data_IF_880290217673
#
_entry.id   IF_880290217673
#
_cell.length_a   1.000
_cell.length_b   1.000
_cell.length_c   1.000
_cell.angle_alpha   90.00
_cell.angle_beta   90.00
_cell.angle_gamma   90.00
#
_symmetry.space_group_name_H-M   'P 1'
#
loop_
_entity.id
_entity.type
_entity.pdbx_description
1 polymer ?
#
# COMPACT_ATOMS: atom_id res chain seq x y z
N UNK A 1 1.84 -6.61 -7.80
CA UNK A 1 1.13 -5.65 -6.63
C UNK A 1 1.61 -4.72 -5.55
N UNK A 2 0.78 -4.50 -5.24
CA UNK A 2 0.86 -3.83 -3.59
C UNK A 2 1.49 -4.19 -2.50
N UNK A 3 1.33 -5.74 -2.40
CA UNK A 3 1.93 -6.38 -1.75
C UNK A 3 3.28 -7.35 -1.54
N UNK A 4 3.34 -7.43 -3.37
CA UNK A 4 4.44 -8.11 -3.24
C UNK A 4 5.42 -7.99 -2.71
N UNK A 5 6.81 -8.86 -2.25
CA UNK A 5 8.31 -8.89 -2.10
C UNK A 5 8.88 -8.32 -3.07
N UNK A 6 9.22 -7.18 -2.90
CA UNK A 6 10.13 -6.25 -3.76
C UNK A 6 11.98 -6.51 -3.64
N UNK A 7 12.70 -7.34 -3.83
CA UNK A 7 14.47 -7.04 -3.82
C UNK A 7 15.33 -6.46 -4.36
N UNK A 8 16.14 -6.12 -3.94
CA UNK A 8 17.37 -5.72 -5.25
C UNK A 8 17.84 -6.87 -5.51
N UNK A 9 18.09 -7.07 -7.01
CA UNK A 9 18.75 -7.35 -8.31
C UNK A 9 20.38 -7.30 -7.72
N UNK A 10 21.29 -8.84 -8.29
CA UNK A 10 22.75 -8.60 -8.10
C UNK A 10 22.87 -7.27 -8.89
N UNK A 11 22.33 -7.09 -10.07
CA UNK A 11 22.72 -6.02 -11.04
C UNK A 11 22.95 -4.32 -10.20
N UNK A 12 21.73 -4.32 -9.56
CA UNK A 12 21.44 -3.30 -9.00
C UNK A 12 22.79 -2.38 -8.34
N UNK A 13 23.68 -3.00 -8.07
CA UNK A 13 24.82 -2.16 -7.38
C UNK A 13 25.95 -1.57 -8.10
N UNK A 14 26.11 -2.14 -9.81
CA UNK A 14 26.47 -1.92 -10.89
C UNK A 14 26.29 -0.88 -11.57
N UNK A 15 24.74 -0.59 -11.45
CA UNK A 15 24.01 0.66 -12.37
C UNK A 15 23.45 1.45 -11.32
N UNK A 16 23.63 1.90 -9.95
CA UNK A 16 23.20 3.10 -9.39
C UNK A 16 23.66 3.92 -9.65
N UNK A 17 24.54 4.39 -10.64
CA UNK A 17 25.32 5.83 -11.46
C UNK A 17 24.33 6.26 -11.86
N UNK A 18 23.91 5.33 -12.94
CA UNK A 18 23.22 6.08 -14.04
C UNK A 18 21.53 5.97 -13.70
N UNK A 19 20.60 5.88 -12.80
CA UNK A 19 19.75 5.92 -11.98
C UNK A 19 19.25 7.46 -11.69
N UNK A 20 18.14 7.45 -12.09
CA UNK A 20 17.61 8.82 -11.71
C UNK A 20 17.45 8.83 -9.94
N UNK A 21 17.48 10.26 -9.44
CA UNK A 21 17.77 9.68 -7.87
C UNK A 21 16.32 9.19 -6.83
N UNK A 22 14.94 9.55 -7.76
CA UNK A 22 13.99 8.48 -7.07
C UNK A 22 14.28 7.33 -7.52
N UNK A 23 14.32 6.52 -8.06
CA UNK A 23 14.84 5.10 -8.54
C UNK A 23 15.89 4.48 -7.55
N UNK A 24 16.94 5.55 -7.54
CA UNK A 24 18.05 5.43 -6.52
C UNK A 24 17.38 5.39 -5.02
N UNK A 25 16.66 6.30 -4.63
CA UNK A 25 15.98 6.55 -3.33
C UNK A 25 15.08 5.18 -3.08
N UNK A 26 14.38 4.76 -4.19
CA UNK A 26 13.46 3.43 -3.94
C UNK A 26 14.63 2.14 -3.72
N UNK A 27 15.36 2.21 -4.70
CA UNK A 27 16.38 0.95 -4.73
C UNK A 27 17.22 0.54 -3.07
N UNK A 28 17.50 2.20 -2.55
CA UNK A 28 18.34 2.38 -1.13
C UNK A 28 17.54 1.70 0.08
N UNK A 29 16.39 1.63 -0.21
CA UNK A 29 14.99 1.85 0.46
C UNK A 29 14.34 0.17 0.53
N UNK A 30 14.39 -0.40 -0.61
CA UNK A 30 14.23 -2.13 -0.29
C UNK A 30 15.30 -2.76 0.35
N UNK A 31 16.35 -2.38 0.91
CA UNK A 31 16.91 -2.80 2.01
C UNK A 31 17.31 -5.00 1.75
N UNK A 32 16.76 -5.28 2.82
CA UNK A 32 16.79 -6.95 2.26
C UNK A 32 15.23 -7.41 1.62
N UNK A 33 14.38 -6.46 1.54
CA UNK A 33 13.10 -6.33 0.52
C UNK A 33 12.06 -5.82 1.15
N UNK A 34 11.12 -5.32 0.49
CA UNK A 34 9.99 -4.33 1.01
C UNK A 34 8.79 -4.71 -0.27
N UNK A 35 7.68 -3.94 0.39
CA UNK A 35 6.78 -3.78 -0.04
C UNK A 35 6.51 -3.17 -1.13
N UNK A 36 5.68 -2.55 -1.93
CA UNK A 36 5.61 -1.37 -2.21
C UNK A 36 4.50 -0.44 -1.76
N UNK A 37 4.10 -1.20 -0.86
CA UNK A 37 2.78 -0.22 -0.03
C UNK A 37 3.87 0.30 1.35
N UNK A 38 4.64 -0.50 1.60
CA UNK A 38 5.43 0.02 3.04
C UNK A 38 6.16 1.04 2.28
N UNK A 39 7.13 0.99 0.91
CA UNK A 39 7.80 1.96 0.18
C UNK A 39 7.38 3.04 0.45
N UNK A 40 5.82 3.26 -0.65
CA UNK A 40 5.59 4.36 -0.44
C UNK A 40 5.03 5.08 0.82
N UNK A 41 4.56 4.48 1.94
CA UNK A 41 5.20 5.22 3.42
C UNK A 41 6.47 5.97 3.69
N UNK A 42 7.81 5.23 3.03
CA UNK A 42 8.55 5.57 3.64
C UNK A 42 9.69 6.91 2.73
N UNK A 43 9.18 7.03 1.51
CA UNK A 43 9.72 7.53 0.43
C UNK A 43 8.70 8.72 0.27
N UNK A 44 7.22 8.91 0.68
CA UNK A 44 6.65 9.82 0.82
C UNK A 44 5.47 9.70 -1.00
N UNK A 45 6.09 8.98 -1.50
CA UNK A 45 5.12 8.67 -2.72
C UNK A 45 4.46 7.97 -3.12
N UNK A 46 3.10 8.51 -3.62
CA UNK A 46 2.09 7.68 -4.34
C UNK A 46 2.01 6.56 -4.75
N UNK A 47 1.53 5.52 -4.33
CA UNK A 47 1.39 4.04 -4.39
C UNK A 47 1.84 3.96 -5.77
N UNK A 48 0.64 4.60 -6.54
CA UNK A 48 1.19 4.29 -8.22
C UNK A 48 2.33 4.56 -8.79
N UNK A 49 2.89 5.82 -7.93
CA UNK A 49 3.88 6.14 -8.66
C UNK A 49 5.91 4.93 -8.51
N UNK A 50 5.38 4.59 -7.15
CA UNK A 50 6.42 3.42 -6.54
C UNK A 50 6.00 2.03 -7.52
N UNK A 51 4.97 1.81 -7.86
CA UNK A 51 4.58 0.71 -8.61
C UNK A 51 4.86 1.04 -9.87
N UNK A 52 4.76 2.13 -10.49
CA UNK A 52 5.27 2.61 -12.10
C UNK A 52 7.09 2.22 -12.25
N UNK A 53 7.65 3.20 -10.92
CA UNK A 53 9.13 3.26 -10.81
C UNK A 53 9.82 2.06 -10.36
N UNK A 54 9.49 0.47 -9.80
CA UNK A 54 9.54 -0.08 -9.36
C UNK A 54 9.20 -1.72 -10.86
N UNK A 55 8.02 -1.40 -11.53
CA UNK A 55 8.10 -1.49 -12.74
C UNK A 55 9.20 -1.92 -13.74
N UNK A 56 9.35 -0.32 -13.74
CA UNK A 56 10.77 -0.46 -14.70
C UNK A 56 11.98 -0.82 -14.18
N UNK A 57 12.36 -0.61 -13.27
CA UNK A 57 13.68 -1.38 -12.32
C UNK A 57 13.50 -2.83 -12.45
N UNK A 58 12.28 -3.38 -12.44
CA UNK A 58 12.24 -5.03 -12.77
C UNK A 58 12.53 -5.44 -14.17
N UNK A 59 12.36 -4.45 -14.81
CA UNK A 59 11.91 -4.70 -16.60
C UNK A 59 13.80 -4.51 -16.90
N UNK A 60 14.49 -3.73 -16.10
CA UNK A 60 15.91 -3.66 -16.22
C UNK A 60 16.76 -4.35 -15.25
N UNK A 61 15.67 -5.60 -14.45
CA UNK A 61 16.10 -6.86 -13.71
C UNK A 61 17.73 -6.06 -12.68
N UNK A 62 16.77 -4.87 -12.41
CA UNK A 62 17.29 -4.64 -11.40
C UNK A 62 16.80 -4.50 -9.88
N UNK A 63 15.83 -5.36 -10.08
CA UNK A 63 14.98 -5.80 -8.85
C UNK A 63 14.48 -7.35 -9.20
N UNK A 64 13.90 -8.05 -7.63
CA UNK A 64 13.27 -9.04 -8.14
C UNK A 64 11.82 -9.24 -7.43
N UNK A 65 10.78 -9.42 -8.31
CA UNK A 65 9.50 -9.30 -7.72
C UNK A 65 9.10 -10.49 -6.94
N UNK A 66 8.78 -10.97 -5.89
CA UNK A 66 8.25 -12.33 -5.36
C UNK A 66 6.58 -11.82 -5.16
N UNK A 67 6.02 -12.61 -6.04
CA UNK A 67 4.29 -12.39 -5.48
C UNK A 67 3.78 -12.59 -4.45
N UNK A 68 2.94 -12.03 -3.21
CA UNK A 68 2.82 -12.24 -2.25
C UNK A 68 1.28 -12.34 -2.18
N UNK A 69 0.42 -12.65 -1.29
CA UNK A 69 -1.22 -13.07 -1.12
C UNK A 69 -0.97 -11.47 -0.37
N UNK A 70 -2.12 -10.99 -0.90
CA UNK A 70 -2.42 -9.43 -0.66
C UNK A 70 -3.64 -9.51 0.78
N UNK A 71 -2.78 -10.00 1.85
CA UNK A 71 -3.71 -10.11 3.22
C UNK A 71 -3.80 -8.80 3.68
N UNK A 72 -3.26 -8.12 4.55
CA UNK A 72 -3.46 -7.20 5.29
C UNK A 72 -2.69 -6.20 5.02
N UNK A 73 -3.09 -4.88 4.89
CA UNK A 73 -2.78 -3.44 4.70
C UNK A 73 -2.19 -3.06 6.52
N UNK A 74 -1.51 -2.39 6.44
CA UNK A 74 -1.05 -1.57 7.82
C UNK A 74 -1.42 -0.04 7.12
N UNK A 75 -2.74 0.56 7.37
CA UNK A 75 -2.86 1.91 7.07
C UNK A 75 -2.38 2.97 8.38
N UNK A 76 -2.67 3.93 8.09
CA UNK A 76 -3.14 5.18 8.76
C UNK A 76 -4.61 6.10 8.48
N UNK A 77 -5.50 6.12 9.49
CA UNK A 77 -6.21 6.49 9.26
C UNK A 77 -6.30 8.60 8.84
N UNK A 78 -7.15 8.59 8.04
CA UNK A 78 -7.30 10.34 7.75
C UNK A 78 -8.43 10.56 7.69
N UNK A 79 -9.22 11.79 7.75
CA UNK A 79 -10.47 12.14 7.84
C UNK A 79 -10.78 12.10 6.36
N UNK A 80 -11.43 11.49 6.19
CA UNK A 80 -12.64 11.50 4.77
C UNK A 80 -13.52 12.15 4.77
N UNK A 81 -14.51 12.63 3.82
CA UNK A 81 -15.65 13.20 2.94
C UNK A 81 -16.83 12.00 3.86
N UNK A 82 -16.78 11.01 3.50
CA UNK A 82 -17.84 9.96 2.92
C UNK A 82 -17.15 8.78 3.22
N UNK A 83 -17.92 8.14 3.82
CA UNK A 83 -17.85 6.43 3.76
C UNK A 83 -16.61 6.37 4.43
N UNK A 84 -15.75 5.16 4.26
CA UNK A 84 -14.59 4.53 4.17
C UNK A 84 -14.06 4.19 2.85
N UNK A 85 -12.70 4.72 2.72
CA UNK A 85 -12.00 4.38 1.72
C UNK A 85 -10.65 4.25 1.48
N UNK A 86 -10.02 3.68 0.98
CA UNK A 86 -8.66 2.89 0.33
C UNK A 86 -8.03 3.20 -0.75
N UNK A 87 -7.13 3.09 -0.94
CA UNK A 87 -6.34 3.38 -2.35
C UNK A 87 -6.78 2.54 -2.99
N UNK A 88 -7.20 3.20 -4.32
CA UNK A 88 -8.10 2.31 -5.53
C UNK A 88 -7.02 1.07 -5.89
N UNK A 89 -5.67 0.93 -5.80
CA UNK A 89 -4.73 0.25 -6.36
C UNK A 89 -4.52 -0.86 -5.09
N UNK A 90 -4.73 -0.59 -3.75
CA UNK A 90 -5.16 -1.80 -2.85
C UNK A 90 -6.04 -2.67 -2.65
N UNK A 91 -7.27 -1.85 -3.01
CA UNK A 91 -8.19 -2.30 -3.40
C UNK A 91 -8.98 -3.30 -4.47
N UNK A 92 -8.14 -2.66 -5.59
CA UNK A 92 -8.13 -3.81 -6.96
C UNK A 92 -7.09 -5.28 -6.48
N UNK A 93 -6.15 -4.84 -5.91
CA UNK A 93 -4.97 -6.25 -5.69
C UNK A 93 -5.97 -7.01 -4.76
N UNK A 94 -6.64 -6.71 -4.08
CA UNK A 94 -7.54 -7.28 -3.02
C UNK A 94 -8.35 -8.07 -3.47
N UNK A 95 -9.46 -7.28 -4.27
CA UNK A 95 -10.25 -7.52 -5.77
C UNK A 95 -10.12 -8.66 -6.53
N UNK A 96 -8.66 -8.79 -7.21
CA UNK A 96 -8.24 -9.46 -7.96
C UNK A 96 -7.60 -11.26 -7.52
N UNK A 97 -7.47 -11.12 -6.25
CA UNK A 97 -7.10 -12.53 -5.51
C UNK A 97 -8.28 -12.89 -4.81
N UNK A 98 -9.61 -12.16 -4.31
CA UNK A 98 -10.59 -12.40 -3.48
C UNK A 98 -11.70 -12.78 -4.00
N UNK A 99 -11.88 -11.40 -5.31
CA UNK A 99 -13.07 -11.71 -6.13
C UNK A 99 -13.94 -10.56 -5.34
N UNK A 100 -14.97 -10.23 -5.64
CA UNK A 100 -15.54 -8.96 -5.38
C UNK A 100 -16.14 -9.69 -3.81
N UNK A 101 -15.39 -8.08 -2.98
CA UNK A 101 -15.80 -7.82 -1.83
C UNK A 101 -16.87 -6.93 -1.88
N UNK A 102 -17.71 -6.20 -0.61
CA UNK A 102 -17.97 -4.45 -0.51
C UNK A 102 -17.34 -3.70 0.75
N UNK A 103 -16.93 -5.03 2.03
CA UNK A 103 -16.71 -4.53 2.95
C UNK A 103 -15.23 -5.17 3.66
N UNK A 104 -14.59 -4.17 4.37
CA UNK A 104 -13.01 -4.65 5.22
C UNK A 104 -13.52 -4.80 6.37
N UNK A 105 -12.86 -5.49 7.12
CA UNK A 105 -12.24 -5.78 8.59
C UNK A 105 -11.30 -4.66 8.86
N UNK A 106 -11.31 -3.91 9.51
CA UNK A 106 -10.58 -2.87 10.32
C UNK A 106 -10.31 -3.04 11.86
N UNK A 107 -8.87 -3.19 11.98
CA UNK A 107 -8.79 -3.27 13.47
C UNK A 107 -7.62 -2.40 14.00
N UNK A 108 -8.83 -1.72 15.26
CA UNK A 108 -7.60 -0.86 15.66
C UNK A 108 -7.60 -1.76 17.33
N UNK A 109 -8.29 -0.88 18.24
CA UNK A 109 -8.21 -1.21 19.52
C UNK A 109 -9.47 -2.69 19.64
N UNK A 110 -10.39 -2.47 18.85
CA UNK A 110 -11.67 -3.41 18.28
C UNK A 110 -11.40 -3.54 16.53
N UNK A 111 -11.85 -4.89 15.74
CA UNK A 111 -12.46 -4.98 15.17
C UNK A 111 -13.96 -4.66 14.19
N UNK A 112 -13.74 -4.17 13.50
CA UNK A 112 -15.25 -3.51 12.86
C UNK A 112 -15.45 -3.50 11.31
N UNK A 113 -16.47 -3.60 10.60
CA UNK A 113 -16.80 -4.36 9.20
C UNK A 113 -17.12 -2.98 9.25
N UNK A 114 -16.64 -2.10 8.06
CA UNK A 114 -16.85 -0.74 6.95
C UNK A 114 -17.10 -1.15 5.06
N UNK A 115 -17.89 -0.59 5.04
CA UNK A 115 -17.89 -0.61 3.11
C UNK A 115 -16.71 0.39 2.97
N UNK A 116 -16.14 -0.24 2.07
CA UNK A 116 -15.20 0.34 1.11
C UNK A 116 -15.14 0.58 -0.11
N UNK A 117 -14.53 1.47 -0.33
CA UNK A 117 -14.54 2.13 -1.93
C UNK A 117 -12.97 2.66 -1.94
N UNK A 118 -13.06 2.51 -3.53
CA UNK A 118 -11.61 2.99 -3.74
C UNK A 118 -11.03 4.13 -4.34
N UNK A 119 -10.46 4.91 -3.34
CA UNK A 119 -9.75 5.89 -4.30
C UNK A 119 -8.49 6.64 -4.21
N UNK A 120 -8.32 7.44 -5.47
CA UNK A 120 -6.92 7.63 -6.04
C UNK A 120 -6.14 8.37 -5.14
N UNK A 121 -4.73 7.96 -5.03
CA UNK A 121 -3.88 8.50 -4.27
C UNK A 121 -3.59 8.43 -2.77
N UNK A 122 -4.43 7.68 -2.18
CA UNK A 122 -4.55 7.64 -0.99
C UNK A 122 -3.28 6.85 -0.59
N UNK A 123 -2.16 5.96 -1.41
CA UNK A 123 -1.03 4.96 -0.31
C UNK A 123 -1.44 4.20 0.40
N UNK A 124 -1.35 4.44 1.57
CA UNK A 124 -1.10 3.78 3.16
C UNK A 124 -2.01 4.50 4.19
N UNK A 125 -3.17 5.28 3.47
CA UNK A 125 -4.02 6.19 4.25
C UNK A 125 -5.21 4.88 4.10
N UNK A 126 -6.38 5.18 5.38
CA UNK A 126 -7.76 4.82 4.49
C UNK A 126 -8.46 6.01 5.63
N UNK A 127 -9.39 6.75 4.38
CA UNK A 127 -9.89 7.37 4.99
C UNK A 127 -10.75 7.27 5.15
N UNK A 128 -11.92 8.12 6.58
CA UNK A 128 -12.81 7.41 7.16
C UNK A 128 -13.49 8.82 7.59
N UNK A 129 -14.96 8.98 7.16
CA UNK A 129 -16.15 9.46 7.30
C UNK A 129 -16.02 10.26 8.96
N UNK A 130 -16.34 11.59 9.28
CA UNK A 130 -16.46 12.08 10.96
C UNK A 130 -17.34 11.05 11.72
N UNK A 131 -18.34 10.15 10.80
CA UNK A 131 -19.45 9.60 11.86
C UNK A 131 -19.03 8.55 12.09
N UNK A 132 -18.33 8.02 10.72
CA UNK A 132 -17.40 6.57 11.21
C UNK A 132 -16.68 6.70 12.25
N UNK A 133 -15.27 7.71 12.12
CA UNK A 133 -14.48 8.12 13.69
C UNK A 133 -15.00 8.46 14.73
N UNK A 134 -16.09 8.80 14.84
CA UNK A 134 -16.89 8.82 16.20
C UNK A 134 -17.40 7.55 16.78
N UNK A 135 -18.23 6.95 15.51
CA UNK A 135 -18.95 5.65 16.04
C UNK A 135 -18.22 4.63 16.63
N UNK A 136 -17.24 4.57 15.79
CA UNK A 136 -16.07 3.41 16.06
C UNK A 136 -14.87 3.62 17.11
N UNK A 137 -14.88 4.75 17.02
CA UNK A 137 -13.62 5.50 17.91
C UNK A 137 -12.45 5.35 17.55
N UNK A 138 -12.46 5.25 16.30
CA UNK A 138 -10.84 5.76 15.73
C UNK A 138 -10.51 7.18 15.53
N UNK A 139 -9.25 7.71 15.74
CA UNK A 139 -8.44 8.86 15.72
C UNK A 139 -7.41 9.07 14.55
N UNK A 140 -7.64 10.02 13.78
CA UNK A 140 -6.75 10.87 12.60
C UNK A 140 -5.20 10.11 13.15
N UNK A 141 -4.47 10.14 12.44
CA UNK A 141 -3.63 9.56 12.44
C UNK A 141 -2.74 7.94 13.04
N UNK A 142 -3.81 7.46 13.68
CA UNK A 142 -3.69 6.38 14.44
C UNK A 142 -3.44 5.42 13.35
N UNK A 143 -2.45 3.73 13.39
CA UNK A 143 -2.23 3.07 12.85
C UNK A 143 -3.22 1.67 13.07
N UNK A 144 -4.18 1.43 11.50
CA UNK A 144 -4.88 0.47 12.00
C UNK A 144 -4.42 -1.13 10.97
N UNK A 145 -5.20 -2.22 11.22
CA UNK A 145 -4.78 -3.10 10.18
C UNK A 145 -6.04 -3.39 9.64
N UNK A 146 -6.46 -3.62 8.49
CA UNK A 146 -7.37 -3.64 7.45
C UNK A 146 -7.24 -4.54 6.52
N UNK A 147 -8.24 -5.64 6.07
CA UNK A 147 -8.00 -6.67 5.38
C UNK A 147 -9.53 -7.17 4.83
N UNK A 148 -9.81 -7.79 3.58
CA UNK A 148 -11.27 -7.75 2.72
C UNK A 148 -11.82 -8.86 3.85
N UNK A 149 -13.38 -8.58 4.11
CA UNK A 149 -14.45 -8.83 4.24
C UNK A 149 -14.25 -10.59 3.43
N UNK A 150 -13.93 -11.54 3.60
CA UNK A 150 -13.40 -12.78 2.96
C UNK A 150 -13.55 -13.72 3.53
#
# INVERSE_FOLDING_TARGET
>A
GPFDLVRPGSRAQVVQSTLDPVELSLLLALKSGQSPLDLASQITLPLGEVLRRLGHLARLRLVEVFPRVPRTARLRVALGRQGAQVDALLLSAWREHYGPFQRVRVKAQKEVLLSVEGAEGLGVEIRLAPELLLFHGFQVGEEVLVWPEV
#
